data_IF_228336675909
#
_entry.id   IF_228336675909
#
_cell.length_a   1.000
_cell.length_b   1.000
_cell.length_c   1.000
_cell.angle_alpha   90.00
_cell.angle_beta   90.00
_cell.angle_gamma   90.00
#
_symmetry.space_group_name_H-M   'P 1'
#
loop_
_entity.id
_entity.type
_entity.pdbx_description
1 polymer ?
#
# COMPACT_ATOMS: atom_id res chain seq x y z
N UNK A 1 -10.42 30.64 -73.32
CA UNK A 1 -9.52 30.15 -72.07
C UNK A 1 -10.16 29.51 -71.06
N UNK A 2 -11.56 28.60 -71.19
CA UNK A 2 -11.83 27.71 -70.65
C UNK A 2 -11.32 26.07 -70.71
N UNK A 3 -10.91 25.90 -71.20
CA UNK A 3 -9.98 24.44 -71.51
C UNK A 3 -9.25 24.22 -70.52
N UNK A 4 -8.08 25.48 -70.67
CA UNK A 4 -6.66 25.01 -69.89
C UNK A 4 -7.24 25.48 -67.90
N UNK A 5 -8.61 25.80 -67.43
CA UNK A 5 -9.09 25.95 -65.88
C UNK A 5 -9.42 24.47 -65.68
N UNK A 6 -9.99 23.75 -66.85
CA UNK A 6 -10.66 22.32 -66.89
C UNK A 6 -9.76 21.23 -66.45
N UNK A 7 -8.41 20.98 -67.22
CA UNK A 7 -7.26 20.55 -67.50
C UNK A 7 -6.34 20.52 -66.33
N UNK A 8 -6.36 21.79 -65.31
CA UNK A 8 -5.54 21.77 -64.50
C UNK A 8 -6.66 21.45 -63.10
N UNK A 9 -8.20 21.42 -62.99
CA UNK A 9 -8.82 21.20 -61.89
C UNK A 9 -8.65 19.96 -62.23
N UNK A 10 -8.67 19.02 -63.33
CA UNK A 10 -9.11 17.30 -63.58
C UNK A 10 -7.49 16.72 -62.60
N UNK A 11 -6.25 17.62 -62.79
CA UNK A 11 -5.08 17.35 -62.49
C UNK A 11 -4.85 17.08 -60.95
N UNK A 12 -5.33 18.66 -60.26
CA UNK A 12 -5.79 18.59 -59.08
C UNK A 12 -6.65 17.18 -58.41
N UNK A 13 -7.45 17.28 -58.69
CA UNK A 13 -8.27 16.54 -58.40
C UNK A 13 -7.59 14.76 -58.53
N UNK A 14 -7.04 14.83 -59.23
CA UNK A 14 -6.34 12.83 -59.44
C UNK A 14 -4.92 12.88 -58.62
N UNK A 15 -4.50 14.03 -58.50
CA UNK A 15 -3.12 14.08 -57.77
C UNK A 15 -3.46 13.97 -55.96
N UNK A 16 -4.88 14.94 -55.59
CA UNK A 16 -5.45 14.69 -54.39
C UNK A 16 -5.74 13.14 -54.13
N UNK A 17 -6.30 12.66 -55.33
CA UNK A 17 -6.93 11.17 -55.06
C UNK A 17 -5.95 10.29 -54.84
N UNK A 18 -4.74 10.09 -55.47
CA UNK A 18 -2.95 9.43 -55.35
C UNK A 18 -3.09 10.02 -54.24
N UNK A 19 -2.74 11.34 -53.59
CA UNK A 19 -2.35 11.56 -52.31
C UNK A 19 -2.75 10.80 -50.82
N UNK A 20 -4.61 10.76 -51.04
CA UNK A 20 -5.23 9.87 -50.33
C UNK A 20 -5.37 8.44 -50.08
N UNK A 21 -5.05 7.76 -51.50
CA UNK A 21 -4.98 6.66 -51.12
C UNK A 21 -3.52 6.23 -50.70
N UNK A 22 -2.49 7.00 -50.87
CA UNK A 22 -1.08 6.59 -49.83
C UNK A 22 -1.27 6.70 -48.48
N UNK A 23 -1.95 7.69 -48.13
CA UNK A 23 -2.23 7.52 -46.54
C UNK A 23 -2.98 6.68 -46.27
N UNK A 24 -3.78 6.13 -46.26
CA UNK A 24 -4.77 5.04 -46.32
C UNK A 24 -3.99 3.62 -45.79
N UNK A 25 -2.61 3.50 -45.67
CA UNK A 25 -1.73 2.39 -44.80
C UNK A 25 -1.82 2.92 -43.32
N UNK A 26 -2.97 2.13 -42.99
CA UNK A 26 -3.62 1.72 -41.61
C UNK A 26 -2.65 1.27 -40.86
N UNK A 27 -1.72 1.79 -39.55
CA UNK A 27 -0.81 0.74 -38.87
C UNK A 27 -1.74 -0.16 -38.35
N UNK A 28 -1.02 -1.33 -38.29
CA UNK A 28 -1.05 -2.78 -38.30
C UNK A 28 -1.94 -2.91 -36.69
N UNK A 29 -1.24 -1.88 -35.70
CA UNK A 29 -1.59 -1.73 -34.72
C UNK A 29 -3.59 -1.11 -34.49
N UNK A 30 -3.43 -0.38 -35.15
CA UNK A 30 -4.75 0.27 -35.58
C UNK A 30 -5.58 -0.78 -36.09
N UNK A 31 -5.44 -1.74 -37.35
CA UNK A 31 -6.47 -2.69 -37.63
C UNK A 31 -6.67 -3.70 -36.16
N UNK A 32 -5.30 -3.82 -35.82
CA UNK A 32 -5.35 -4.94 -34.24
C UNK A 32 -6.24 -4.57 -33.48
N UNK A 33 -6.68 -3.07 -32.79
CA UNK A 33 -7.72 -2.20 -31.93
C UNK A 33 -8.66 -2.16 -32.33
N UNK A 34 -8.82 -2.09 -33.68
CA UNK A 34 -10.27 -2.10 -34.68
C UNK A 34 -10.93 -3.60 -34.31
N UNK A 35 -10.04 -4.36 -34.47
CA UNK A 35 -10.40 -6.12 -34.29
C UNK A 35 -10.98 -6.50 -33.08
N UNK A 36 -10.05 -6.59 -32.02
CA UNK A 36 -10.37 -6.32 -30.36
C UNK A 36 -11.93 -5.19 -30.16
N UNK A 37 -11.86 -4.04 -30.78
CA UNK A 37 -12.72 -3.46 -30.67
C UNK A 37 -14.43 -4.03 -31.18
N UNK A 38 -14.45 -4.81 -32.48
CA UNK A 38 -15.16 -5.22 -33.23
C UNK A 38 -16.38 -6.77 -32.74
N UNK A 39 -15.18 -7.69 -32.52
CA UNK A 39 -15.43 -8.99 -32.18
C UNK A 39 -15.28 -9.34 -30.79
N UNK A 40 -15.26 -8.44 -29.99
CA UNK A 40 -14.93 -8.82 -28.46
C UNK A 40 -15.97 -7.97 -27.06
N UNK A 41 -16.56 -7.18 -27.78
CA UNK A 41 -17.14 -6.34 -27.01
C UNK A 41 -16.53 -4.78 -25.90
N UNK A 42 -15.46 -4.59 -26.93
CA UNK A 42 -14.78 -3.19 -26.07
C UNK A 42 -15.20 -2.74 -25.01
N UNK A 43 -16.20 -2.05 -24.87
CA UNK A 43 -17.17 -1.51 -23.58
C UNK A 43 -17.24 -2.52 -22.14
N UNK A 44 -17.08 -3.78 -22.71
CA UNK A 44 -16.63 -4.55 -21.13
C UNK A 44 -15.13 -4.61 -21.06
N UNK A 45 -14.02 -4.78 -21.83
CA UNK A 45 -12.55 -4.50 -21.61
C UNK A 45 -12.09 -3.67 -20.97
N UNK A 46 -13.09 -2.06 -21.64
CA UNK A 46 -12.31 -0.83 -21.14
C UNK A 46 -13.09 -0.51 -19.89
N UNK A 47 -14.18 -0.98 -19.95
CA UNK A 47 -14.42 -0.73 -18.22
C UNK A 47 -14.24 -1.47 -17.23
N UNK A 48 -13.91 -2.48 -17.32
CA UNK A 48 -12.53 -3.31 -16.54
C UNK A 48 -11.74 -3.13 -16.76
N UNK A 49 -11.08 -2.69 -17.43
CA UNK A 49 -9.72 -2.19 -17.52
C UNK A 49 -9.59 -0.38 -16.54
N UNK A 50 -10.95 0.45 -16.97
CA UNK A 50 -10.73 1.59 -16.20
C UNK A 50 -10.90 1.14 -14.34
N UNK A 51 -11.79 -0.12 -14.33
CA UNK A 51 -12.10 -0.40 -12.98
C UNK A 51 -10.92 -1.22 -12.01
N UNK A 52 -10.03 -1.75 -12.94
CA UNK A 52 -8.65 -2.05 -12.64
C UNK A 52 -7.82 -1.10 -12.32
N UNK A 53 -7.50 -0.31 -13.09
CA UNK A 53 -6.86 1.21 -12.68
C UNK A 53 -7.15 2.24 -11.68
N UNK A 54 -9.11 1.73 -11.38
CA UNK A 54 -9.23 2.59 -10.27
C UNK A 54 -9.01 2.02 -9.11
N UNK A 55 -8.36 0.53 -8.99
CA UNK A 55 -8.57 -0.19 -7.73
C UNK A 55 -7.11 -0.15 -7.57
N UNK A 56 -6.02 -0.11 -8.20
CA UNK A 56 -4.53 0.00 -7.96
C UNK A 56 -4.58 1.78 -7.52
N UNK A 57 -4.84 2.62 -8.16
CA UNK A 57 -5.04 4.09 -7.90
C UNK A 57 -5.31 4.10 -6.05
N UNK A 58 -6.48 3.23 -6.06
CA UNK A 58 -6.91 3.11 -4.88
C UNK A 58 -6.01 2.52 -3.67
N UNK A 59 -5.51 0.93 -4.07
CA UNK A 59 -4.72 0.53 -3.04
C UNK A 59 -3.25 1.38 -2.97
N UNK A 60 -2.47 2.20 -4.20
CA UNK A 60 -1.79 2.57 -4.15
C UNK A 60 -1.93 4.10 -2.93
N UNK A 61 -2.98 4.70 -2.53
CA UNK A 61 -3.16 5.77 -2.20
C UNK A 61 -3.79 5.10 -0.73
N UNK A 62 -4.39 4.54 -0.40
CA UNK A 62 -4.68 3.75 0.85
C UNK A 62 -3.38 3.27 1.23
N UNK A 63 -2.35 2.50 0.45
CA UNK A 63 -0.92 1.83 1.37
C UNK A 63 -0.18 2.99 1.39
N UNK A 64 0.45 4.13 0.95
CA UNK A 64 0.40 5.37 0.85
C UNK A 64 0.51 6.19 2.50
N UNK A 65 -1.26 6.39 2.42
CA UNK A 65 -1.39 7.21 3.90
C UNK A 65 -1.38 5.84 4.90
N UNK A 66 -1.27 4.82 4.88
CA UNK A 66 -1.78 3.52 5.93
C UNK A 66 -0.21 3.03 6.58
N UNK A 67 0.75 3.32 5.38
CA UNK A 67 1.86 2.85 5.60
C UNK A 67 2.71 4.16 6.42
N UNK A 68 2.56 5.05 5.96
CA UNK A 68 2.99 6.44 6.75
C UNK A 68 2.62 6.36 8.43
N UNK A 69 1.24 6.41 8.19
CA UNK A 69 0.65 6.23 9.76
C UNK A 69 1.08 5.00 10.99
N UNK A 70 1.40 4.17 9.97
CA UNK A 70 1.72 2.88 10.56
C UNK A 70 3.22 2.52 11.40
N UNK A 71 4.00 3.51 10.52
CA UNK A 71 6.06 3.77 10.86
C UNK A 71 5.40 4.54 12.26
N UNK A 72 4.60 5.57 11.91
CA UNK A 72 4.76 6.64 13.46
C UNK A 72 3.91 5.80 14.28
N UNK A 73 3.21 5.11 14.41
CA UNK A 73 2.91 4.01 15.99
C UNK A 73 3.26 2.98 15.89
N UNK A 74 4.47 2.36 14.83
CA UNK A 74 5.16 1.56 15.36
C UNK A 74 6.10 2.42 16.61
N UNK A 75 7.05 3.46 15.78
CA UNK A 75 7.84 4.31 16.83
C UNK A 75 7.18 4.30 17.91
N UNK A 76 6.01 5.44 18.23
CA UNK A 76 5.35 5.29 18.99
C UNK A 76 5.57 4.20 20.12
N UNK A 77 5.16 3.23 19.72
CA UNK A 77 4.73 1.62 20.52
C UNK A 77 6.39 1.55 21.09
N UNK A 78 6.75 1.45 20.53
CA UNK A 78 8.29 0.65 20.97
C UNK A 78 8.70 2.04 21.46
N UNK A 79 8.80 3.47 21.56
CA UNK A 79 8.80 3.96 23.24
C UNK A 79 8.47 4.08 24.01
N UNK A 80 7.20 3.53 23.91
CA UNK A 80 5.88 3.31 25.15
C UNK A 80 6.68 2.30 25.62
N UNK A 81 7.00 1.28 25.07
CA UNK A 81 7.01 -0.14 25.49
C UNK A 81 8.87 0.49 26.10
N UNK A 82 9.61 1.00 25.94
CA UNK A 82 10.79 1.01 26.61
C UNK A 82 10.61 1.95 27.56
N UNK A 83 10.22 3.16 27.54
CA UNK A 83 9.61 4.08 28.63
C UNK A 83 8.62 2.91 29.99
N UNK A 84 7.74 1.93 29.63
CA UNK A 84 6.73 1.33 30.60
C UNK A 84 8.42 0.51 31.36
N UNK A 85 9.26 -0.26 30.14
CA UNK A 85 10.22 -1.17 30.66
C UNK A 85 11.23 -0.74 31.80
N UNK A 86 11.50 0.45 31.42
CA UNK A 86 12.23 2.05 32.17
C UNK A 86 11.73 2.23 33.76
N UNK A 87 10.60 2.29 33.64
CA UNK A 87 9.27 2.30 34.87
C UNK A 87 9.31 1.32 35.42
N UNK A 88 9.09 -0.14 34.87
CA UNK A 88 9.23 -0.85 35.20
C UNK A 88 10.53 -1.60 36.39
N UNK A 89 11.38 -1.51 35.78
CA UNK A 89 12.80 -1.35 36.58
C UNK A 89 13.26 0.00 37.71
N UNK A 90 12.67 0.94 37.71
CA UNK A 90 12.80 1.78 38.91
C UNK A 90 11.90 1.41 40.19
N UNK A 91 10.96 0.35 40.11
CA UNK A 91 10.17 0.44 40.64
C UNK A 91 10.51 -0.85 41.22
N UNK A 92 11.40 -2.13 40.79
CA UNK A 92 11.30 -3.42 40.85
C UNK A 92 13.15 -3.21 41.61
N UNK A 93 13.88 -2.31 41.71
CA UNK A 93 15.18 -2.35 42.28
C UNK A 93 15.48 -2.38 43.69
N UNK A 94 14.16 -1.14 43.76
CA UNK A 94 14.21 -0.16 45.30
C UNK A 94 13.65 -1.81 46.19
N UNK A 95 12.31 -2.41 45.53
CA UNK A 95 11.74 -3.25 46.10
C UNK A 95 12.62 -4.90 46.33
N UNK A 96 13.32 -4.78 45.42
CA UNK A 96 14.24 -6.22 45.88
C UNK A 96 15.50 -5.99 46.48
N UNK A 97 16.41 -4.37 46.74
CA UNK A 97 17.52 -4.47 46.42
C UNK A 97 17.89 -3.37 47.31
N UNK A 98 16.73 -2.45 47.81
CA UNK A 98 16.76 -1.67 49.23
C UNK A 98 15.77 -1.81 50.16
N UNK A 99 15.06 -3.43 50.54
CA UNK A 99 14.11 -3.24 51.22
C UNK A 99 14.85 -3.88 52.37
N UNK A 100 13.99 -3.67 53.95
CA UNK A 100 14.55 -3.79 54.73
C UNK A 100 14.73 -5.70 55.51
N UNK A 101 13.84 -6.44 54.02
CA UNK A 101 13.37 -7.88 54.03
C UNK A 101 14.51 -8.91 53.68
N UNK A 102 15.61 -8.27 52.59
CA UNK A 102 16.89 -9.04 52.01
C UNK A 102 17.97 -8.67 52.68
N UNK A 103 17.51 -7.54 53.27
CA UNK A 103 19.39 -6.81 53.70
C UNK A 103 20.32 -6.65 52.49
N UNK A 104 19.65 -6.64 51.73
CA UNK A 104 20.59 -6.25 50.44
C UNK A 104 20.51 -4.66 49.91
N UNK A 105 21.44 -3.63 49.89
CA UNK A 105 21.50 -2.51 49.81
C UNK A 105 22.75 -2.42 48.33
N UNK A 106 22.23 -1.61 47.26
CA UNK A 106 22.73 -1.55 46.99
C UNK A 106 23.65 -0.45 46.79
N UNK A 107 24.56 0.37 45.66
CA UNK A 107 25.53 1.67 46.06
C UNK A 107 24.31 2.07 44.64
N UNK A 108 24.31 3.43 44.69
CA UNK A 108 24.45 4.22 43.57
C UNK A 108 24.99 3.44 42.00
N UNK A 109 26.01 3.33 41.76
CA UNK A 109 26.94 2.93 41.01
C UNK A 109 26.26 1.37 40.40
N UNK A 110 26.17 0.40 41.56
CA UNK A 110 25.81 -1.09 41.65
C UNK A 110 24.40 -0.90 41.13
N UNK A 111 23.58 -0.30 41.44
CA UNK A 111 21.96 0.50 40.84
C UNK A 111 21.81 0.59 39.51
N UNK A 112 22.91 1.33 39.03
CA UNK A 112 22.74 1.93 37.56
C UNK A 112 23.25 0.60 36.42
N UNK A 113 24.13 -0.23 37.27
CA UNK A 113 25.01 -1.62 36.58
C UNK A 113 23.73 -2.60 36.86
N UNK A 114 23.02 -2.93 37.64
CA UNK A 114 22.17 -3.61 37.85
C UNK A 114 20.35 -3.25 36.99
N UNK A 115 20.50 -2.19 36.39
CA UNK A 115 19.39 -1.43 35.96
C UNK A 115 19.81 -1.78 34.67
N UNK A 116 20.89 -1.47 33.90
CA UNK A 116 21.32 -1.84 32.32
C UNK A 116 21.17 -3.50 31.98
N UNK A 117 21.35 -4.06 33.07
CA UNK A 117 21.75 -5.39 33.40
C UNK A 117 20.06 -6.05 33.01
N UNK A 118 19.18 -5.44 34.06
CA UNK A 118 18.04 -5.67 34.04
C UNK A 118 16.92 -5.31 32.54
N UNK A 119 17.54 -3.94 32.41
CA UNK A 119 17.38 -3.70 30.85
C UNK A 119 17.75 -4.21 29.77
N UNK A 120 18.65 -4.94 30.15
CA UNK A 120 19.44 -5.86 28.56
C UNK A 120 18.17 -7.21 28.18
N UNK A 121 18.11 -8.00 29.77
CA UNK A 121 17.06 -9.04 29.85
C UNK A 121 16.12 -8.98 29.19
N UNK A 122 15.44 -7.97 30.19
CA UNK A 122 13.91 -7.67 30.34
C UNK A 122 13.65 -7.14 28.33
N UNK A 123 14.68 -7.08 27.45
CA UNK A 123 14.58 -6.86 26.48
C UNK A 123 14.35 -7.69 25.60
N UNK A 124 15.05 -8.48 25.74
CA UNK A 124 15.40 -9.85 25.29
C UNK A 124 14.62 -11.06 25.51
N UNK A 125 13.64 -10.78 26.90
CA UNK A 125 12.47 -11.34 26.97
C UNK A 125 11.01 -10.72 26.25
N UNK A 126 11.46 -9.53 26.13
CA UNK A 126 10.65 -9.19 25.34
C UNK A 126 10.21 -9.67 23.90
N UNK A 127 11.51 -9.60 23.21
CA UNK A 127 11.73 -10.31 21.97
C UNK A 127 11.01 -11.49 21.64
N UNK A 128 11.68 -12.27 22.89
CA UNK A 128 10.99 -13.50 22.99
C UNK A 128 9.41 -14.06 23.25
N UNK A 129 9.24 -12.97 23.62
CA UNK A 129 7.29 -13.00 23.81
C UNK A 129 6.69 -12.67 22.59
N UNK A 130 7.75 -12.06 21.27
CA UNK A 130 7.23 -11.98 20.60
C UNK A 130 6.01 -11.00 20.04
N UNK A 131 5.53 -10.12 21.22
CA UNK A 131 5.02 -8.96 21.22
C UNK A 131 5.62 -7.72 20.04
N UNK A 132 4.93 -8.03 18.96
CA UNK A 132 4.93 -7.18 17.96
C UNK A 132 3.28 -6.25 18.08
N UNK A 133 3.78 -4.99 17.57
CA UNK A 133 2.66 -4.00 17.38
C UNK A 133 1.65 -4.62 16.50
N UNK A 134 1.61 -5.42 15.83
CA UNK A 134 1.24 -5.92 14.68
C UNK A 134 -0.41 -7.24 15.06
N UNK A 135 0.23 -7.69 16.19
CA UNK A 135 -0.49 -8.53 16.33
C UNK A 135 -1.99 -8.99 17.34
N UNK A 136 -2.11 -7.20 17.13
CA UNK A 136 -3.82 -6.70 17.54
C UNK A 136 -4.29 -6.58 15.92
N UNK A 137 -3.77 -6.05 15.13
CA UNK A 137 -4.56 -5.44 14.07
C UNK A 137 -4.51 -6.93 12.98
N UNK A 138 -5.63 -7.23 12.68
CA UNK A 138 -5.86 -8.20 11.50
C UNK A 138 -5.06 -7.07 10.06
N UNK A 139 -3.74 -7.24 9.48
CA UNK A 139 -3.23 -6.76 8.28
C UNK A 139 -4.38 -6.43 7.44
N UNK A 140 -5.16 -5.10 7.29
CA UNK A 140 -5.83 -5.26 6.12
C UNK A 140 -4.90 -4.93 5.13
N UNK A 141 -4.71 -6.65 4.38
CA UNK A 141 -4.16 -7.09 3.40
C UNK A 141 -5.66 -6.81 2.47
N UNK A 142 -5.64 -6.35 1.28
CA UNK A 142 -6.51 -6.59 0.09
C UNK A 142 -7.81 -7.49 0.02
N UNK A 143 -6.80 -8.39 0.71
CA UNK A 143 -8.31 -10.15 0.89
C UNK A 143 -8.19 -9.93 1.89
N UNK A 144 -8.51 -9.61 3.20
CA UNK A 144 -8.79 -9.35 4.40
C UNK A 144 -10.20 -8.15 4.36
N UNK A 145 -9.83 -7.13 3.69
CA UNK A 145 -10.88 -6.04 2.97
C UNK A 145 -11.85 -6.65 2.20
N UNK A 146 -11.43 -7.16 1.00
CA UNK A 146 -12.09 -8.04 0.35
C UNK A 146 -13.31 -8.86 0.77
N UNK A 147 -12.82 -9.79 1.84
CA UNK A 147 -13.52 -10.90 2.45
C UNK A 147 -14.67 -10.29 3.24
N UNK A 148 -14.37 -9.05 3.92
CA UNK A 148 -14.89 -8.11 4.69
C UNK A 148 -16.40 -7.53 4.18
N UNK A 149 -16.09 -7.16 3.00
CA UNK A 149 -17.28 -6.63 1.80
C UNK A 149 -17.86 -7.43 1.42
N UNK A 150 -17.56 -8.61 1.04
CA UNK A 150 -18.32 -9.76 1.08
C UNK A 150 -19.50 -10.24 1.64
N UNK A 151 -18.54 -10.30 3.38
CA UNK A 151 -19.46 -10.33 4.47
C UNK A 151 -20.75 -9.40 4.93
N UNK A 152 -20.33 -8.27 4.53
CA UNK A 152 -21.38 -7.60 5.05
C UNK A 152 -22.47 -7.42 3.81
N UNK A 153 -22.05 -8.02 2.19
CA UNK A 153 -23.13 -7.90 1.36
C UNK A 153 -24.03 -9.42 1.35
N UNK A 154 -22.99 -10.27 2.16
CA UNK A 154 -23.96 -11.82 2.47
C UNK A 154 -25.39 -11.05 3.45
N UNK A 155 -24.63 -10.78 4.92
CA UNK A 155 -25.67 -10.19 5.96
C UNK A 155 -27.05 -9.53 5.25
N UNK A 156 -26.64 -8.28 4.36
CA UNK A 156 -28.30 -7.43 3.57
C UNK A 156 -28.88 -8.74 2.86
N UNK A 157 -28.60 -9.73 2.58
CA UNK A 157 -29.36 -10.76 1.29
C UNK A 157 -29.92 -11.54 2.45
N UNK A 158 -29.80 -11.74 3.46
CA UNK A 158 -30.23 -12.90 4.92
C UNK A 158 -31.55 -12.31 6.09
N UNK A 159 -31.89 -10.47 5.21
CA UNK A 159 -33.06 -10.21 5.76
C UNK A 159 -33.68 -10.02 4.61
#
# INVERSE_FOLDING_TARGET
MNFKAHSTANRIRREARQRFRRTRHVPRWIRILIKIYHEYGLKHILLISVLVIYQFIGAGIFYFCEASFDESKEMKWNDDIKQNRSRFIELIIPTMFNNSEFLFFLTANQTSQVEQRLNSELAKYEQQLGIKYTDQKISWDFWNAMLYAQVQYRFWFSH
#
